data_IF_295224614160
#
_entry.id   IF_295224614160
#
_cell.length_a   1.000
_cell.length_b   1.000
_cell.length_c   1.000
_cell.angle_alpha   90.00
_cell.angle_beta   90.00
_cell.angle_gamma   90.00
#
_symmetry.space_group_name_H-M   'P 1'
#
loop_
_entity.id
_entity.type
_entity.pdbx_description
1 polymer ?
#
# COMPACT_ATOMS: atom_id res chain seq x y z
N UNK A 1 -8.38 17.49 -1.98
CA UNK A 1 -9.82 16.68 -1.88
C UNK A 1 -10.01 17.21 -0.67
N UNK A 2 -11.42 17.16 -0.77
CA UNK A 2 -12.55 16.88 0.62
C UNK A 2 -13.40 15.84 0.28
N UNK A 3 -13.36 15.37 1.60
CA UNK A 3 -13.78 14.30 1.48
C UNK A 3 -15.07 14.07 2.72
N UNK A 4 -16.31 13.57 2.64
CA UNK A 4 -17.63 13.65 3.48
C UNK A 4 -17.48 11.96 3.91
N UNK A 5 -17.58 11.55 4.77
CA UNK A 5 -17.09 10.06 5.44
C UNK A 5 -18.53 9.67 6.21
N UNK A 6 -19.60 8.91 5.70
CA UNK A 6 -20.78 8.89 6.19
C UNK A 6 -20.46 7.35 7.48
N UNK A 7 -20.24 7.63 8.47
CA UNK A 7 -20.13 6.86 9.76
C UNK A 7 -20.39 4.93 9.11
N UNK A 8 -21.91 5.36 7.91
CA UNK A 8 -22.71 3.89 7.99
C UNK A 8 -22.22 3.15 6.95
N UNK A 9 -21.11 3.68 6.08
CA UNK A 9 -20.30 2.89 5.17
C UNK A 9 -19.28 2.17 5.43
N UNK A 10 -18.44 2.70 6.60
CA UNK A 10 -17.17 2.21 7.16
C UNK A 10 -17.85 0.34 7.75
N UNK A 11 -17.27 -0.42 6.51
CA UNK A 11 -17.83 -2.22 7.49
C UNK A 11 -16.38 -2.27 8.49
N UNK A 12 -17.09 -2.46 9.19
CA UNK A 12 -16.52 -2.83 10.72
C UNK A 12 -14.85 -3.54 10.57
N UNK A 13 -13.95 -3.03 9.69
CA UNK A 13 -12.47 -3.37 10.28
C UNK A 13 -12.51 -2.80 11.94
N UNK A 14 -12.58 -4.24 12.77
CA UNK A 14 -12.22 -4.01 14.09
C UNK A 14 -11.06 -3.21 14.80
N UNK A 15 -10.61 -1.62 14.27
CA UNK A 15 -10.09 -0.94 15.09
C UNK A 15 -10.40 0.61 15.38
N UNK A 16 -11.33 0.52 16.04
CA UNK A 16 -11.48 2.01 16.45
C UNK A 16 -10.51 3.45 16.11
N UNK A 17 -10.21 3.79 15.16
CA UNK A 17 -10.10 4.75 14.73
C UNK A 17 -10.47 5.91 14.08
N UNK A 18 -11.68 6.68 14.27
CA UNK A 18 -12.14 7.43 13.34
C UNK A 18 -11.22 8.07 12.49
N UNK A 19 -11.39 8.11 11.22
CA UNK A 19 -10.61 8.89 10.57
C UNK A 19 -10.52 8.14 8.96
N UNK A 20 -9.76 8.55 8.04
CA UNK A 20 -9.16 8.15 6.50
C UNK A 20 -7.86 7.54 6.72
N UNK A 21 -7.21 6.68 6.27
CA UNK A 21 -5.97 6.36 5.68
C UNK A 21 -5.39 6.66 4.64
N UNK A 22 -4.76 8.24 4.35
CA UNK A 22 -4.32 8.11 2.53
C UNK A 22 -2.80 7.45 2.84
N UNK A 23 -2.72 7.20 1.21
CA UNK A 23 -1.76 6.65 0.80
C UNK A 23 -0.91 7.11 -0.10
N UNK A 24 1.07 7.25 0.19
CA UNK A 24 1.73 7.87 -0.76
C UNK A 24 2.30 7.07 -1.49
N UNK A 25 2.50 6.81 -2.44
CA UNK A 25 2.61 5.46 -3.75
C UNK A 25 3.52 6.50 -5.22
N UNK A 26 4.13 5.34 -5.62
CA UNK A 26 4.34 5.56 -6.71
C UNK A 26 3.51 5.27 -8.14
N UNK A 27 3.28 5.86 -9.03
CA UNK A 27 2.22 5.20 -10.12
C UNK A 27 2.44 3.67 -10.45
N UNK A 28 3.47 3.09 -10.87
CA UNK A 28 3.66 1.81 -10.72
C UNK A 28 3.56 0.96 -9.42
N UNK A 29 2.98 1.23 -8.45
CA UNK A 29 3.37 0.50 -6.96
C UNK A 29 1.69 0.75 -6.96
N UNK A 30 1.54 -0.63 -6.17
CA UNK A 30 0.12 -0.77 -5.51
C UNK A 30 0.54 -0.29 -3.95
N UNK A 31 -0.80 0.93 -3.49
CA UNK A 31 -0.77 1.69 -2.44
C UNK A 31 -1.14 -0.01 -1.27
N UNK A 32 -0.35 0.27 -0.15
CA UNK A 32 -0.28 -0.65 0.71
C UNK A 32 0.43 -0.07 2.38
N UNK A 33 -0.66 -0.56 3.11
CA UNK A 33 -0.99 0.04 4.46
C UNK A 33 -0.02 0.01 5.51
N UNK A 34 0.67 -0.57 5.11
CA UNK A 34 2.24 -0.92 6.11
C UNK A 34 3.22 -0.39 5.48
N UNK A 35 3.01 0.73 4.12
CA UNK A 35 4.03 1.59 3.63
C UNK A 35 3.27 3.22 3.51
N UNK A 36 4.28 4.23 3.99
CA UNK A 36 4.13 5.32 3.52
C UNK A 36 2.30 5.89 3.66
N UNK A 37 1.98 5.00 5.00
CA UNK A 37 0.24 5.55 5.47
C UNK A 37 -0.03 6.64 6.23
N UNK A 38 -0.31 7.81 5.98
CA UNK A 38 -0.86 8.58 6.85
C UNK A 38 -2.20 8.71 7.37
N UNK A 39 -2.40 8.70 8.62
CA UNK A 39 -3.59 8.65 9.29
C UNK A 39 -4.44 9.90 9.50
N UNK A 40 -5.60 10.41 9.17
CA UNK A 40 -6.30 11.60 8.91
C UNK A 40 -7.13 12.10 9.26
N UNK A 41 -7.65 12.48 11.11
CA UNK A 41 -8.97 12.55 11.75
C UNK A 41 -9.40 13.66 10.77
N UNK A 42 -10.85 12.90 11.33
CA UNK A 42 -12.21 13.98 11.03
C UNK A 42 -12.17 15.68 11.65
N UNK A 43 -12.49 16.49 11.34
CA UNK A 43 -12.53 17.81 12.40
C UNK A 43 -11.16 18.46 11.79
N UNK A 44 -10.26 18.29 10.75
CA UNK A 44 -9.55 19.23 10.45
C UNK A 44 -9.11 19.25 8.94
N UNK A 45 -8.44 20.09 8.83
CA UNK A 45 -7.93 20.61 7.68
C UNK A 45 -6.33 19.94 7.53
N UNK A 46 -5.76 18.90 7.39
CA UNK A 46 -4.58 18.52 7.03
C UNK A 46 -3.84 19.35 5.85
N UNK A 47 -2.85 19.97 5.73
CA UNK A 47 -1.92 20.19 4.74
C UNK A 47 -0.44 19.02 4.94
N UNK A 48 -0.28 18.66 3.51
CA UNK A 48 0.54 17.19 4.06
C UNK A 48 1.37 18.07 2.72
N UNK A 49 2.59 17.80 2.90
CA UNK A 49 4.48 18.54 2.20
C UNK A 49 4.93 17.09 2.07
N UNK A 50 4.93 16.83 0.75
CA UNK A 50 5.87 15.60 0.65
C UNK A 50 7.35 16.01 -0.11
N UNK A 51 8.49 14.78 -0.26
CA UNK A 51 9.57 14.81 -1.23
C UNK A 51 9.71 13.55 -1.36
N UNK A 52 10.14 13.18 -2.55
CA UNK A 52 10.10 11.95 -3.48
C UNK A 52 11.83 11.77 -3.49
N UNK A 53 12.19 10.37 -2.63
CA UNK A 53 13.99 10.18 -2.86
C UNK A 53 13.73 8.46 -3.36
N UNK A 54 14.43 8.36 -4.05
CA UNK A 54 14.82 6.86 -4.70
C UNK A 54 16.27 6.54 -4.27
N UNK A 55 16.40 5.31 -4.18
CA UNK A 55 17.54 4.70 -4.10
C UNK A 55 17.20 3.12 -5.01
N UNK A 56 18.36 3.39 -5.68
CA UNK A 56 18.83 2.15 -6.54
C UNK A 56 19.87 1.34 -6.76
N UNK A 57 19.40 0.22 -6.06
CA UNK A 57 20.63 -0.99 -5.57
C UNK A 57 21.12 -1.83 -7.32
N UNK A 58 22.46 -2.19 -7.49
CA UNK A 58 23.02 -2.65 -8.66
C UNK A 58 22.43 -4.25 -8.34
N UNK A 59 21.84 -4.97 -9.33
CA UNK A 59 21.28 -6.42 -9.37
C UNK A 59 22.48 -7.64 -9.36
N UNK A 60 22.22 -8.55 -9.13
CA UNK A 60 23.29 -9.65 -9.23
C UNK A 60 23.94 -9.29 -10.56
N UNK A 61 25.80 -9.70 -10.22
CA UNK A 61 26.48 -9.95 -8.74
C UNK A 61 26.46 -8.96 -7.69
N UNK A 62 26.11 -8.22 -8.08
CA UNK A 62 26.97 -7.10 -7.00
C UNK A 62 25.70 -6.74 -5.80
N UNK A 63 24.37 -7.12 -5.69
CA UNK A 63 23.30 -7.32 -4.70
C UNK A 63 22.12 -8.52 -5.51
N UNK A 64 21.39 -9.00 -4.14
CA UNK A 64 20.90 -10.27 -4.37
C UNK A 64 19.00 -9.44 -4.60
N UNK A 65 19.31 -7.90 -5.37
CA UNK A 65 18.05 -7.64 -5.64
C UNK A 65 17.30 -8.13 -6.86
N UNK A 66 15.93 -7.65 -6.88
CA UNK A 66 15.31 -7.81 -8.11
C UNK A 66 14.21 -6.75 -8.87
N UNK A 67 14.27 -6.17 -9.58
CA UNK A 67 12.98 -5.37 -10.15
C UNK A 67 12.27 -6.46 -11.34
N UNK A 68 12.03 -7.61 -11.66
CA UNK A 68 11.63 -8.54 -12.23
C UNK A 68 10.46 -8.65 -11.81
N UNK A 69 9.25 -8.70 -11.99
CA UNK A 69 8.13 -9.12 -11.62
C UNK A 69 7.59 -10.81 -11.55
N UNK A 70 7.95 -11.94 -10.67
CA UNK A 70 7.56 -13.08 -10.84
C UNK A 70 5.96 -13.44 -11.51
N UNK A 71 6.47 -14.51 -12.15
CA UNK A 71 5.07 -15.14 -12.78
C UNK A 71 3.50 -15.01 -11.85
N UNK A 72 3.88 -15.39 -10.50
CA UNK A 72 2.55 -15.00 -9.73
C UNK A 72 2.22 -13.38 -9.67
N UNK A 73 2.95 -12.46 -9.16
CA UNK A 73 2.76 -11.27 -8.75
C UNK A 73 2.15 -10.87 -10.36
N UNK A 74 2.56 -11.06 -11.23
CA UNK A 74 2.34 -10.61 -12.31
C UNK A 74 0.61 -11.01 -12.72
N UNK A 75 0.43 -12.17 -12.46
CA UNK A 75 -1.09 -12.84 -12.56
C UNK A 75 -2.19 -12.05 -11.70
N UNK A 76 -1.61 -11.79 -10.58
CA UNK A 76 -2.28 -11.05 -9.27
C UNK A 76 -2.76 -9.64 -10.02
N UNK A 77 -1.46 -8.97 -10.73
CA UNK A 77 -1.18 -7.64 -10.91
C UNK A 77 -2.61 -8.03 -12.70
N UNK A 78 -2.50 -9.16 -13.42
CA UNK A 78 -3.66 -8.87 -14.47
C UNK A 78 -5.16 -9.38 -13.88
N UNK A 79 -5.37 -9.76 -13.03
CA UNK A 79 -6.36 -9.90 -12.12
C UNK A 79 -6.97 -8.77 -11.32
N UNK A 80 -6.15 -7.85 -11.25
CA UNK A 80 -6.66 -6.63 -10.15
C UNK A 80 -6.99 -5.56 -11.06
N UNK A 81 -5.71 -5.40 -12.11
CA UNK A 81 -6.04 -4.34 -13.07
C UNK A 81 -6.11 -4.94 -15.25
N UNK A 82 -6.44 -3.70 -15.68
CA UNK A 82 -6.51 -4.18 -16.55
C UNK A 82 -4.83 -4.99 -17.22
N UNK A 83 -5.15 -5.55 -18.78
CA UNK A 83 -3.73 -6.43 -18.95
C UNK A 83 -2.89 -5.73 -19.13
N UNK A 84 -2.99 -4.38 -19.54
CA UNK A 84 -2.00 -3.35 -20.34
C UNK A 84 -1.90 -2.31 -19.13
N UNK A 85 -2.25 -2.02 -17.86
CA UNK A 85 -2.15 -1.84 -16.68
C UNK A 85 -1.10 -2.36 -15.94
N UNK A 86 -1.73 -3.86 -16.07
CA UNK A 86 -0.89 -4.93 -15.01
C UNK A 86 0.73 -4.53 -15.71
N UNK A 87 1.17 -4.53 -16.77
CA UNK A 87 2.35 -5.09 -17.06
C UNK A 87 3.40 -3.39 -17.01
N UNK A 88 3.14 -2.70 -16.31
CA UNK A 88 3.39 -1.15 -16.28
C UNK A 88 3.57 -1.48 -14.58
N UNK A 89 3.19 -2.38 -13.49
CA UNK A 89 3.36 -2.51 -11.97
C UNK A 89 4.46 -2.93 -12.09
N UNK A 90 5.63 -2.16 -11.09
CA UNK A 90 6.66 -2.38 -10.43
C UNK A 90 6.70 -3.55 -9.33
N UNK A 91 7.80 -4.37 -9.30
CA UNK A 91 7.49 -5.31 -8.60
C UNK A 91 7.53 -5.12 -7.23
N UNK A 92 7.01 -5.71 -5.76
CA UNK A 92 7.05 -4.94 -4.52
C UNK A 92 7.43 -6.23 -3.84
N UNK A 93 8.46 -5.54 -3.07
CA UNK A 93 8.75 -6.81 -1.68
C UNK A 93 7.54 -6.65 -0.79
N UNK A 94 6.81 -5.98 -0.42
CA UNK A 94 6.34 -5.89 0.74
C UNK A 94 4.60 -6.61 0.20
N UNK A 95 4.18 -6.46 -1.49
CA UNK A 95 3.14 -7.16 -1.47
C UNK A 95 3.71 -8.93 -1.97
N UNK A 96 5.28 -9.26 -2.24
CA UNK A 96 5.54 -10.33 -2.23
C UNK A 96 5.66 -11.11 -0.69
N UNK A 97 5.99 -10.26 -0.12
CA UNK A 97 5.48 -11.07 1.66
C UNK A 97 4.14 -11.00 1.93
N UNK A 98 2.94 -10.47 1.59
CA UNK A 98 1.89 -10.54 2.02
C UNK A 98 1.28 -11.77 1.23
N UNK A 99 1.88 -12.34 -0.18
CA UNK A 99 1.15 -13.52 -0.47
C UNK A 99 2.02 -14.76 0.11
N UNK A 100 2.89 -14.59 -0.06
CA UNK A 100 3.47 -15.95 0.89
C UNK A 100 3.04 -16.01 2.52
N UNK A 101 2.47 -14.77 3.53
CA UNK A 101 1.66 -14.93 4.33
C UNK A 101 0.33 -15.74 3.96
N UNK A 102 -0.60 -14.70 3.09
CA UNK A 102 -1.48 -15.49 2.77
C UNK A 102 -1.52 -17.19 2.32
N UNK A 103 -0.63 -17.40 1.48
CA UNK A 103 -0.37 -18.90 1.08
C UNK A 103 -0.26 -19.99 2.55
N UNK A 104 0.61 -19.25 3.49
CA UNK A 104 0.68 -20.21 4.26
C UNK A 104 -0.86 -20.00 5.61
N UNK A 105 -1.27 -18.86 5.39
CA UNK A 105 -2.56 -19.32 6.05
C UNK A 105 -3.65 -19.55 5.53
N UNK A 106 -3.83 -19.89 4.04
CA UNK A 106 -4.59 -20.81 3.23
C UNK A 106 -4.19 -22.29 3.59
N UNK A 107 -2.79 -23.11 3.85
CA UNK A 107 -2.12 -23.73 4.00
C UNK A 107 -2.48 -24.51 4.99
N UNK A 108 -2.81 -23.50 6.08
CA UNK A 108 -3.24 -24.14 7.74
C UNK A 108 -4.85 -23.89 8.11
N UNK A 109 -5.44 -22.89 6.99
CA UNK A 109 -7.02 -22.91 7.95
C UNK A 109 -7.75 -22.59 6.80
N UNK A 110 -7.04 -23.46 5.21
CA UNK A 110 -8.12 -23.56 3.72
C UNK A 110 -9.33 -22.21 3.81
N UNK A 111 -8.98 -20.61 4.63
CA UNK A 111 -9.16 -19.56 3.79
C UNK A 111 -7.93 -18.71 3.93
N UNK A 112 -8.43 -17.40 3.70
CA UNK A 112 -7.20 -16.17 3.45
C UNK A 112 -8.48 -15.13 4.27
N UNK A 113 -6.88 -13.93 4.79
CA UNK A 113 -7.86 -12.70 5.28
C UNK A 113 -8.11 -12.00 4.39
N UNK A 114 -8.98 -10.75 4.39
CA UNK A 114 -9.12 -10.11 3.75
C UNK A 114 -7.78 -8.76 3.61
N UNK A 115 -7.47 -9.03 2.49
CA UNK A 115 -6.69 -7.63 2.53
C UNK A 115 -6.83 -7.07 1.33
N UNK A 116 -6.28 -5.40 1.05
CA UNK A 116 -6.70 -4.72 0.18
C UNK A 116 -5.98 -5.58 -1.36
N UNK A 117 -6.66 -5.34 -2.53
CA UNK A 117 -6.12 -5.78 -3.90
C UNK A 117 -6.60 -7.37 -3.59
N UNK A 118 -6.35 -8.57 -2.86
CA UNK A 118 -6.56 -9.45 -2.76
C UNK A 118 -7.54 -10.64 -2.06
N UNK A 119 -8.86 -10.05 -2.31
CA UNK A 119 -10.11 -10.64 -1.58
C UNK A 119 -10.38 -11.93 -1.53
N UNK A 120 -9.59 -12.92 -2.38
CA UNK A 120 -9.84 -13.96 -2.92
C UNK A 120 -9.36 -14.94 -3.29
N UNK A 121 -7.79 -14.48 -3.94
CA UNK A 121 -6.56 -14.94 -4.07
C UNK A 121 -5.67 -15.55 -3.58
N UNK A 122 -5.25 -16.56 -3.63
CA UNK A 122 -3.99 -17.52 -3.01
C UNK A 122 -3.06 -17.74 -4.05
N UNK A 123 -1.97 -17.83 -3.90
CA UNK A 123 -0.92 -18.21 -4.46
C UNK A 123 -0.58 -19.78 -4.29
N UNK A 124 -0.35 -21.00 -4.71
CA UNK A 124 0.08 -22.19 -4.37
C UNK A 124 1.68 -22.43 -4.48
N UNK A 125 2.81 -22.41 -3.68
CA UNK A 125 3.53 -22.22 -3.56
C UNK A 125 4.21 -23.69 -4.86
N UNK A 126 3.05 -24.36 -4.84
CA UNK A 126 3.71 -25.95 -5.19
C UNK A 126 3.31 -26.13 -6.81
N UNK A 127 2.56 -25.06 -7.28
CA UNK A 127 1.94 -25.15 -8.60
C UNK A 127 2.24 -24.15 -9.50
N UNK A 128 2.83 -23.02 -9.19
CA UNK A 128 2.73 -21.77 -9.83
C UNK A 128 1.34 -21.07 -10.34
N UNK A 129 0.30 -21.24 -9.41
CA UNK A 129 -1.28 -21.07 -10.07
C UNK A 129 -2.03 -20.41 -8.88
N UNK A 130 -2.29 -19.57 -9.23
CA UNK A 130 -3.50 -18.89 -8.50
C UNK A 130 -4.82 -19.79 -8.54
N UNK A 131 -5.08 -19.63 -7.06
CA UNK A 131 -6.18 -20.44 -6.53
C UNK A 131 -7.70 -19.21 -5.82
N UNK A 132 -8.47 -19.35 -6.36
CA UNK A 132 -9.73 -18.84 -6.05
C UNK A 132 -10.05 -19.46 -4.67
N UNK A 133 -10.22 -18.96 -3.31
CA UNK A 133 -10.66 -19.02 -2.19
C UNK A 133 -11.83 -18.55 -1.43
N UNK A 134 -12.01 -18.88 -0.37
CA UNK A 134 -13.28 -18.01 0.64
C UNK A 134 -12.50 -17.45 1.44
N UNK A 135 -12.77 -15.81 1.75
CA UNK A 135 -12.26 -15.26 3.01
C UNK A 135 -12.69 -15.86 4.13
N UNK A 136 -11.79 -15.89 5.17
CA UNK A 136 -12.18 -16.55 6.35
C UNK A 136 -13.29 -15.52 7.03
N UNK A 137 -14.71 -16.33 7.57
CA UNK A 137 -15.48 -15.61 7.85
C UNK A 137 -15.68 -14.94 9.39
N UNK A 138 -16.03 -13.70 9.73
CA UNK A 138 -15.78 -12.53 10.45
C UNK A 138 -16.32 -13.75 11.89
N UNK A 139 -16.03 -14.26 12.98
CA UNK A 139 -16.58 -14.82 14.38
C UNK A 139 -16.23 -16.09 14.09
N UNK A 140 -15.35 -16.61 13.15
CA UNK A 140 -15.38 -17.82 13.10
C UNK A 140 -14.26 -19.16 13.52
N UNK A 141 -14.28 -19.91 13.59
CA UNK A 141 -13.02 -20.88 13.97
C UNK A 141 -11.58 -20.25 13.04
N UNK A 142 -12.35 -20.56 11.50
CA UNK A 142 -11.20 -20.04 10.69
C UNK A 142 -10.67 -18.63 10.67
N UNK A 143 -11.30 -17.36 11.19
CA UNK A 143 -10.85 -16.10 11.05
C UNK A 143 -9.80 -16.58 12.64
N UNK A 144 -10.01 -17.10 13.73
CA UNK A 144 -9.00 -17.29 15.01
C UNK A 144 -7.80 -18.39 14.57
N UNK A 145 -8.21 -19.07 13.48
CA UNK A 145 -7.11 -19.77 12.98
C UNK A 145 -6.29 -19.13 12.07
N UNK A 146 -6.92 -18.39 11.19
CA UNK A 146 -6.02 -17.47 10.54
C UNK A 146 -5.06 -16.20 10.87
N UNK A 147 -5.81 -15.92 12.38
CA UNK A 147 -5.22 -14.60 12.99
C UNK A 147 -3.61 -15.41 13.84
N UNK A 148 -4.11 -16.66 14.04
CA UNK A 148 -3.30 -17.39 14.65
C UNK A 148 -1.98 -17.75 13.67
N UNK A 149 -2.84 -17.90 12.53
CA UNK A 149 -1.29 -18.54 11.31
C UNK A 149 -0.29 -17.07 10.88
N UNK A 150 -1.24 -15.76 10.83
CA UNK A 150 -0.41 -14.60 10.85
C UNK A 150 0.26 -14.20 11.94
N UNK A 151 0.28 -14.38 13.05
CA UNK A 151 0.93 -14.11 13.88
C UNK A 151 1.70 -14.84 14.37
N UNK A 152 2.00 -16.17 14.24
CA UNK A 152 2.83 -17.21 13.78
C UNK A 152 3.92 -16.94 12.63
N UNK A 153 3.39 -16.67 11.67
CA UNK A 153 4.44 -16.24 10.37
C UNK A 153 5.03 -15.01 10.47
N UNK A 154 4.80 -13.55 11.36
CA UNK A 154 5.31 -12.70 11.69
C UNK A 154 6.00 -13.01 12.57
N UNK A 155 6.39 -13.70 13.90
CA UNK A 155 7.43 -13.61 14.74
C UNK A 155 8.30 -15.00 14.07
N UNK A 156 7.82 -15.95 13.47
CA UNK A 156 8.82 -16.88 12.93
C UNK A 156 9.39 -16.61 11.25
N UNK A 157 10.98 -16.41 11.88
CA UNK A 157 12.01 -16.52 10.54
C UNK A 157 12.23 -17.03 9.93
N UNK A 158 12.13 -18.32 10.47
CA UNK A 158 12.50 -19.51 9.40
C UNK A 158 11.44 -19.95 9.02
N UNK A 159 10.25 -19.29 9.23
CA UNK A 159 8.68 -20.07 8.26
C UNK A 159 9.05 -18.84 7.15
N UNK A 160 9.15 -17.76 7.76
CA UNK A 160 9.16 -16.78 6.63
C UNK A 160 10.14 -17.04 5.08
N UNK A 161 11.38 -17.61 5.92
CA UNK A 161 12.48 -17.85 4.87
C UNK A 161 11.61 -18.84 3.92
N UNK A 162 11.37 -20.32 3.93
CA UNK A 162 11.13 -21.20 3.62
C UNK A 162 9.38 -20.41 2.81
N UNK A 163 8.82 -19.87 3.44
CA UNK A 163 7.47 -19.55 2.54
C UNK A 163 7.64 -18.10 1.31
N UNK A 164 8.42 -17.47 1.93
CA UNK A 164 8.76 -16.12 1.54
C UNK A 164 10.22 -16.41 0.47
N UNK A 165 11.01 -17.53 0.21
CA UNK A 165 12.48 -18.11 -0.42
C UNK A 165 12.50 -17.68 -2.28
N UNK A 166 11.15 -17.17 -2.48
CA UNK A 166 11.20 -16.51 -3.87
C UNK A 166 11.68 -14.82 -3.80
N UNK A 167 10.80 -14.51 -2.49
CA UNK A 167 10.81 -12.98 -2.42
C UNK A 167 12.35 -12.37 -2.53
N UNK A 168 12.64 -11.75 -3.32
CA UNK A 168 14.00 -10.98 -3.41
C UNK A 168 14.11 -9.62 -3.00
N UNK A 169 15.07 -9.21 -2.51
CA UNK A 169 14.76 -7.19 -2.15
C UNK A 169 14.82 -6.44 -3.31
N UNK A 170 13.77 -5.74 -3.55
CA UNK A 170 13.42 -4.72 -4.80
C UNK A 170 14.84 -4.30 -4.97
N UNK A 171 15.13 -3.96 -6.01
CA UNK A 171 16.34 -2.85 -6.75
C UNK A 171 16.02 -1.31 -6.96
N UNK A 172 14.87 -1.08 -6.80
CA UNK A 172 14.35 0.39 -6.67
C UNK A 172 13.64 0.53 -5.55
N UNK A 173 13.36 1.21 -4.85
CA UNK A 173 13.20 1.51 -3.44
C UNK A 173 12.34 2.98 -3.94
N UNK A 174 11.31 3.40 -3.66
CA UNK A 174 10.88 4.75 -3.33
C UNK A 174 10.29 4.91 -2.15
N UNK A 175 10.93 5.88 -1.56
CA UNK A 175 10.17 6.80 -0.48
C UNK A 175 9.39 7.76 -0.78
N UNK A 176 8.48 8.21 0.36
CA UNK A 176 7.91 9.66 0.19
C UNK A 176 8.26 9.87 1.92
N UNK A 177 9.28 11.33 2.21
CA UNK A 177 9.54 11.89 3.44
C UNK A 177 7.93 12.68 3.41
N UNK A 178 7.27 13.00 4.38
CA UNK A 178 5.98 13.38 4.87
C UNK A 178 6.43 14.78 5.73
N UNK A 179 5.50 16.12 5.68
CA UNK A 179 5.66 17.20 6.72
C UNK A 179 4.36 17.40 6.82
N UNK A 180 3.58 17.10 7.76
CA UNK A 180 1.84 16.93 7.66
C UNK A 180 1.88 18.31 9.22
N UNK A 181 0.62 18.87 9.07
CA UNK A 181 0.21 19.86 9.67
C UNK A 181 -1.12 20.30 9.76
N UNK A 182 -1.67 20.26 10.55
CA UNK A 182 -3.64 20.09 10.50
C UNK A 182 -3.99 21.62 11.19
N UNK A 183 -5.02 21.98 10.91
CA UNK A 183 -5.86 23.29 11.56
C UNK A 183 -7.23 22.70 11.91
N UNK A 184 -8.42 23.29 12.43
CA UNK A 184 -9.16 22.88 12.91
C UNK A 184 -10.46 23.49 11.36
N UNK A 185 -11.20 22.33 11.39
CA UNK A 185 -11.83 22.65 10.44
C UNK A 185 -13.15 21.87 10.46
N UNK A 186 -14.97 21.90 9.74
CA UNK A 186 -14.80 23.34 8.90
C UNK A 186 -14.49 24.93 9.71
N UNK A 187 -14.37 25.52 8.65
CA UNK A 187 -15.17 27.13 9.70
C UNK A 187 -16.12 27.34 9.21
N UNK A 188 -17.47 28.20 9.84
CA UNK A 188 -18.85 28.73 9.52
C UNK A 188 -18.81 28.90 8.15
N UNK A 189 -18.02 29.66 7.15
CA UNK A 189 -17.82 29.72 5.80
C UNK A 189 -18.38 28.81 4.79
N UNK A 190 -17.50 27.67 5.57
CA UNK A 190 -17.07 26.28 5.06
C UNK A 190 -18.30 25.29 5.02
N UNK A 191 -18.83 25.57 6.46
CA UNK A 191 -20.15 25.01 6.77
C UNK A 191 -21.38 25.59 5.26
N UNK A 192 -21.65 26.49 5.65
CA UNK A 192 -22.41 27.39 4.71
C UNK A 192 -22.49 26.77 3.44
N UNK A 193 -21.24 27.38 2.87
CA UNK A 193 -20.55 26.57 1.24
C UNK A 193 -21.19 25.44 1.17
N UNK A 194 -21.31 24.51 1.70
CA UNK A 194 -21.48 22.69 2.31
C UNK A 194 -22.71 22.27 2.21
N UNK A 195 -23.20 23.19 2.93
CA UNK A 195 -24.81 23.03 3.24
C UNK A 195 -25.48 23.20 1.87
N UNK A 196 -25.34 24.39 1.04
CA UNK A 196 -25.83 24.38 -0.43
C UNK A 196 -25.60 23.42 -1.19
N UNK A 197 -24.62 22.75 -1.20
CA UNK A 197 -24.13 21.60 -2.49
C UNK A 197 -24.87 20.52 -1.60
N UNK A 198 -24.55 20.10 -0.32
CA UNK A 198 -24.97 18.64 0.17
C UNK A 198 -26.58 18.84 -0.04
N UNK A 199 -27.48 19.86 0.78
CA UNK A 199 -28.63 19.72 0.98
C UNK A 199 -29.69 20.55 -0.16
N UNK A 200 -29.18 21.90 -1.29
CA UNK A 200 -29.93 22.65 -1.95
C UNK A 200 -29.53 21.50 -2.86
N UNK A 201 -28.22 21.41 -3.86
CA UNK A 201 -28.32 21.04 -4.87
C UNK A 201 -28.44 19.28 -5.69
N UNK A 202 -29.43 18.99 -4.50
CA UNK A 202 -29.85 17.91 -5.12
C UNK A 202 -28.54 16.83 -5.11
N UNK A 203 -27.70 16.76 -4.44
CA UNK A 203 -26.32 15.45 -4.46
C UNK A 203 -26.55 14.39 -4.70
N UNK A 204 -25.79 13.77 -5.30
CA UNK A 204 -26.00 12.30 -5.58
C UNK A 204 -25.35 11.72 -4.51
N UNK A 205 -24.96 11.75 -3.52
CA UNK A 205 -24.56 11.69 -2.20
C UNK A 205 -25.33 11.24 -1.40
N UNK A 206 -25.54 9.68 -0.87
CA UNK A 206 -26.45 9.53 0.25
C UNK A 206 -26.08 10.15 1.59
N UNK A 207 -27.18 11.05 1.97
CA UNK A 207 -27.36 11.02 3.03
C UNK A 207 -27.64 11.03 4.36
N UNK A 208 -26.98 10.41 5.82
CA UNK A 208 -27.90 10.23 6.57
C UNK A 208 -29.57 10.68 6.97
N UNK A 209 -30.00 9.46 7.87
CA UNK A 209 -31.36 9.87 7.85
C UNK A 209 -31.38 11.23 9.21
N UNK A 210 -32.21 12.33 8.58
CA UNK A 210 -32.26 13.93 9.73
C UNK A 210 -30.99 13.92 9.44
N UNK A 211 -29.80 14.02 8.43
CA UNK A 211 -28.88 14.71 8.03
C UNK A 211 -29.47 16.53 7.85
N UNK A 212 -30.43 16.98 7.36
CA UNK A 212 -30.83 18.68 7.56
C UNK A 212 -30.72 19.27 9.00
N UNK A 213 -31.08 18.72 9.98
CA UNK A 213 -31.64 19.00 11.03
C UNK A 213 -30.41 19.11 12.10
N UNK A 214 -29.71 17.78 11.90
CA UNK A 214 -28.36 17.61 12.45
C UNK A 214 -27.06 18.41 11.71
N UNK A 215 -27.12 19.18 10.77
CA UNK A 215 -26.22 19.55 9.55
C UNK A 215 -24.98 19.76 10.63
N UNK A 216 -25.24 20.68 11.32
CA UNK A 216 -24.04 20.86 11.94
C UNK A 216 -22.97 20.52 12.47
N UNK A 217 -23.74 19.17 13.44
CA UNK A 217 -23.17 18.54 14.34
C UNK A 217 -22.53 17.34 13.25
N UNK A 218 -23.20 17.30 12.66
CA UNK A 218 -22.89 16.17 11.42
C UNK A 218 -21.10 16.82 10.85
N UNK A 219 -21.43 18.00 10.33
CA UNK A 219 -20.25 18.72 10.02
C UNK A 219 -19.09 18.74 10.35
N UNK A 220 -19.02 18.92 11.89
CA UNK A 220 -18.52 19.34 13.34
C UNK A 220 -17.76 17.51 13.52
N UNK A 221 -18.46 16.73 13.08
CA UNK A 221 -17.84 15.35 13.38
C UNK A 221 -16.91 14.60 12.30
N UNK A 222 -17.73 14.69 10.75
CA UNK A 222 -17.22 14.02 9.80
C UNK A 222 -16.16 14.89 8.93
N UNK A 223 -16.16 16.02 8.95
CA UNK A 223 -15.56 16.84 8.15
C UNK A 223 -13.94 17.10 8.01
N UNK A 224 -13.73 16.31 6.67
CA UNK A 224 -12.22 16.00 6.62
C UNK A 224 -11.78 16.73 5.23
N UNK A 225 -10.74 17.69 5.17
CA UNK A 225 -10.04 18.68 4.06
C UNK A 225 -8.74 17.98 4.19
N UNK A 226 -8.31 17.54 3.03
CA UNK A 226 -6.68 17.08 2.22
C UNK A 226 -6.45 17.81 1.63
N UNK A 227 -5.02 18.71 1.70
CA UNK A 227 -4.49 19.30 0.56
C UNK A 227 -3.02 18.80 0.48
N UNK A 228 -2.61 18.10 -0.62
CA UNK A 228 -1.76 17.03 -0.44
C UNK A 228 -0.43 17.85 -1.72
N UNK A 229 0.86 18.30 -1.40
CA UNK A 229 1.58 19.33 -1.87
C UNK A 229 2.78 18.73 -2.12
N UNK A 230 3.56 19.13 -3.16
CA UNK A 230 4.94 18.48 -3.44
C UNK A 230 5.94 19.44 -2.60
N UNK A 231 6.95 19.32 -1.81
CA UNK A 231 7.72 20.04 -1.05
C UNK A 231 8.72 20.64 -2.27
N UNK A 232 9.05 20.41 -3.28
CA UNK A 232 10.24 20.29 -4.28
C UNK A 232 9.76 19.77 -5.39
N UNK A 233 10.19 20.25 -7.03
CA UNK A 233 10.04 19.36 -7.69
C UNK A 233 10.83 18.37 -8.42
N UNK A 234 12.06 18.42 -7.08
CA UNK A 234 13.52 17.48 -7.25
C UNK A 234 12.96 16.26 -6.38
N UNK A 235 13.26 14.92 -7.09
CA UNK A 235 13.54 14.24 -6.96
C UNK A 235 15.13 13.31 -6.45
N UNK A 236 15.41 13.23 -4.77
CA UNK A 236 16.58 12.96 -4.44
C UNK A 236 16.87 11.35 -4.89
N UNK A 237 17.97 11.02 -5.84
CA UNK A 237 18.18 9.92 -6.15
C UNK A 237 19.53 9.33 -5.83
N UNK A 238 20.05 8.11 -4.77
CA UNK A 238 20.69 7.47 -4.66
C UNK A 238 20.85 6.39 -5.13
N UNK A 239 22.28 6.18 -6.03
CA UNK A 239 22.21 4.94 -7.22
C UNK A 239 23.92 4.80 -6.36
N UNK A 240 23.61 3.29 -6.74
CA UNK A 240 25.01 2.31 -6.82
C UNK A 240 25.48 2.46 -7.58
N UNK A 241 26.68 2.54 -7.58
CA UNK A 241 27.35 2.34 -8.99
C UNK A 241 28.47 1.36 -8.96
N UNK A 242 28.84 0.45 -10.10
CA UNK A 242 30.26 -0.38 -9.59
C UNK A 242 31.43 0.30 -9.54
N UNK A 243 32.55 0.42 -8.75
CA UNK A 243 33.81 0.88 -8.35
C UNK A 243 34.79 0.43 -9.41
N UNK A 244 34.59 -0.63 -10.08
CA UNK A 244 35.52 -1.11 -11.67
C UNK A 244 34.75 -1.38 -12.07
N UNK A 245 34.64 -1.59 -13.13
CA UNK A 245 33.97 -2.21 -14.66
C UNK A 245 35.00 -2.93 -14.97
N UNK A 246 34.14 -4.29 -15.75
CA UNK A 246 35.31 -5.25 -16.48
C UNK A 246 36.23 -4.42 -17.13
N UNK A 247 36.27 -3.57 -18.28
CA UNK A 247 37.29 -2.76 -18.99
C UNK A 247 38.45 -2.43 -18.22
N UNK A 248 38.05 -1.72 -16.75
CA UNK A 248 39.05 -1.64 -15.88
C UNK A 248 40.54 -2.63 -15.37
N UNK A 249 39.23 -4.00 -14.97
CA UNK A 249 39.36 -5.05 -14.40
C UNK A 249 40.53 -5.87 -15.37
N UNK A 250 40.12 -5.82 -17.04
CA UNK A 250 40.96 -6.41 -17.89
C UNK A 250 41.77 -5.60 -18.42
N UNK A 251 41.90 -4.38 -18.65
CA UNK A 251 43.13 -3.43 -18.67
C UNK A 251 44.25 -3.59 -17.66
N UNK A 252 44.07 -3.34 -16.57
CA UNK A 252 45.07 -3.82 -15.39
C UNK A 252 45.70 -5.56 -15.38
N UNK A 253 45.16 -6.26 -15.60
CA UNK A 253 45.20 -7.87 -15.97
C UNK A 253 46.14 -7.69 -17.27
N UNK A 254 46.24 -6.82 -18.11
CA UNK A 254 46.63 -7.03 -18.86
C UNK A 254 48.12 -6.41 -19.19
N UNK A 255 47.89 -4.96 -18.48
CA UNK A 255 48.96 -4.32 -18.46
C UNK A 255 49.85 -5.10 -17.62
N UNK A 256 49.36 -5.66 -16.18
CA UNK A 256 50.66 -6.80 -15.46
C UNK A 256 50.95 -7.56 -15.95
N UNK A 257 50.28 -8.42 -17.26
CA UNK A 257 51.02 -9.45 -18.03
C UNK A 257 51.73 -9.08 -18.90
N UNK A 258 51.35 -7.99 -19.35
CA UNK A 258 52.54 -7.18 -20.51
C UNK A 258 53.92 -7.08 -19.92
N UNK A 259 53.72 -6.95 -18.59
CA UNK A 259 55.75 -6.55 -17.85
C UNK A 259 56.15 -7.39 -17.33
#
# INVERSE_FOLDING_TARGET
MVFYIPHHLSVPLTTFEDGLILFLHDNNELPFKAKNSIRLRPALAHAITYRKSQTIFLPKPYTNCTSVVGYNLRHIYEVIFDPNSARQVAYSEALCYELCEQAYIFSQCSCILPVPFLMRYVFSLDHDRLLITNTCLPGTLNENCALNARQQFAVNVALMAVWCSRCAPQCIHTQFSTDISALPAPTAQQKTSWEKILLENNSTVSLPDGFAEKYNAYMDANYLRVTVMCASPYVTIHKQQAKLTLTDTFSAIGGQTGL
#
